data_IF_617422551726
#
_entry.id   IF_617422551726
#
_cell.length_a   1.000
_cell.length_b   1.000
_cell.length_c   1.000
_cell.angle_alpha   90.00
_cell.angle_beta   90.00
_cell.angle_gamma   90.00
#
_symmetry.space_group_name_H-M   'P 1'
#
loop_
_entity.id
_entity.type
_entity.pdbx_description
1 polymer ?
#
# COMPACT_ATOMS: atom_id res chain seq x y z
N UNK A 1 12.65 16.59 -7.31
CA UNK A 1 13.62 14.86 -6.91
C UNK A 1 12.98 14.60 -6.03
N UNK A 2 12.75 13.47 -6.11
CA UNK A 2 11.88 12.00 -4.63
C UNK A 2 13.08 11.84 -3.81
N UNK A 3 12.39 12.30 -2.78
CA UNK A 3 13.56 12.10 -1.57
C UNK A 3 13.42 10.81 -0.79
N UNK A 4 12.53 10.34 -0.94
CA UNK A 4 12.11 8.57 -0.79
C UNK A 4 13.14 7.68 -0.63
N UNK A 5 13.96 7.13 0.04
CA UNK A 5 15.08 6.06 0.03
C UNK A 5 14.72 4.66 -1.16
N UNK A 6 13.18 4.61 -1.06
CA UNK A 6 12.11 3.29 -1.93
C UNK A 6 11.68 4.05 -3.12
N UNK A 7 11.37 3.70 -4.01
CA UNK A 7 10.52 3.47 -4.95
C UNK A 7 8.86 2.96 -4.67
N UNK A 8 8.02 4.04 -5.11
CA UNK A 8 6.60 3.49 -4.50
C UNK A 8 5.35 3.10 -5.74
N UNK A 9 5.05 2.10 -5.57
CA UNK A 9 4.35 1.69 -6.09
C UNK A 9 2.58 1.43 -5.92
N UNK A 10 1.92 2.11 -6.05
CA UNK A 10 0.13 1.74 -5.61
C UNK A 10 -0.65 1.34 -6.32
N UNK A 11 -1.43 0.25 -6.18
CA UNK A 11 -2.23 -0.79 -7.13
C UNK A 11 -3.50 -0.74 -6.59
N UNK A 12 -4.15 0.57 -7.33
CA UNK A 12 -5.33 0.96 -7.78
C UNK A 12 -6.43 0.35 -8.99
N UNK A 13 -6.23 -0.78 -9.17
CA UNK A 13 -7.00 -1.82 -9.97
C UNK A 13 -8.02 -2.45 -9.14
N UNK A 14 -8.20 -2.61 -8.34
CA UNK A 14 -9.10 -3.47 -7.89
C UNK A 14 -10.84 -3.19 -8.23
N UNK A 15 -11.87 -4.46 -8.59
CA UNK A 15 -12.97 -4.32 -9.28
C UNK A 15 -13.92 -4.16 -7.81
N UNK A 16 -13.75 -3.15 -6.98
CA UNK A 16 -14.24 -3.15 -5.75
C UNK A 16 -15.70 -3.36 -5.43
N UNK A 17 -15.70 -5.04 -5.87
CA UNK A 17 -17.18 -5.54 -5.62
C UNK A 17 -17.64 -5.32 -4.11
N UNK A 18 -16.94 -5.83 -3.50
CA UNK A 18 -17.21 -5.79 -2.04
C UNK A 18 -18.32 -4.25 -1.43
N UNK A 19 -17.41 -2.74 -2.22
CA UNK A 19 -17.51 -1.89 -1.98
C UNK A 19 -19.06 -1.09 -2.26
N UNK A 20 -19.14 -2.15 -3.14
CA UNK A 20 -19.83 -1.22 -4.08
C UNK A 20 -20.16 -0.33 -5.23
N UNK A 21 -18.60 0.29 -4.90
CA UNK A 21 -17.98 1.70 -6.13
C UNK A 21 -17.02 1.50 -6.15
N UNK A 22 -16.28 2.33 -7.10
CA UNK A 22 -14.69 2.51 -6.99
C UNK A 22 -14.39 2.78 -5.62
N UNK A 23 -14.09 2.11 -5.06
CA UNK A 23 -13.22 2.15 -3.08
C UNK A 23 -12.00 3.20 -3.78
N UNK A 24 -11.44 3.37 -4.44
CA UNK A 24 -10.21 4.17 -4.94
C UNK A 24 -10.62 5.81 -4.46
N UNK A 25 -11.50 6.20 -5.60
CA UNK A 25 -12.37 7.28 -5.41
C UNK A 25 -13.01 8.03 -4.44
N UNK A 26 -13.50 7.05 -3.56
CA UNK A 26 -14.40 7.30 -1.95
C UNK A 26 -13.64 8.23 -1.16
N UNK A 27 -14.25 9.12 -0.76
CA UNK A 27 -13.95 10.40 -0.51
C UNK A 27 -13.97 10.25 1.09
N UNK A 28 -12.92 10.19 2.40
CA UNK A 28 -12.85 10.47 3.78
C UNK A 28 -12.74 11.65 4.15
N UNK A 29 -13.33 12.53 4.95
CA UNK A 29 -12.72 13.82 5.23
C UNK A 29 -12.18 14.49 3.92
N UNK A 30 -12.79 14.68 2.55
CA UNK A 30 -12.69 15.59 1.59
C UNK A 30 -11.46 15.20 0.42
N UNK A 31 -11.11 14.16 1.03
CA UNK A 31 -10.16 13.55 -0.08
C UNK A 31 -10.33 12.04 -0.03
N UNK A 32 -10.28 11.52 -1.16
CA UNK A 32 -10.12 10.11 -2.13
C UNK A 32 -9.13 9.38 -1.14
N UNK A 33 -9.75 7.87 -1.01
CA UNK A 33 -8.91 6.68 -0.59
C UNK A 33 -7.55 6.79 -1.22
N UNK A 34 -7.34 7.07 -2.38
CA UNK A 34 -6.24 7.20 -3.23
C UNK A 34 -5.28 8.06 -2.97
N UNK A 35 -6.18 9.33 -2.91
CA UNK A 35 -5.19 10.53 -2.55
C UNK A 35 -4.17 10.41 -1.36
N UNK A 36 -5.27 10.13 -0.08
CA UNK A 36 -4.72 10.12 1.11
C UNK A 36 -3.63 8.81 1.13
N UNK A 37 -3.93 7.78 0.39
CA UNK A 37 -2.54 6.95 0.32
C UNK A 37 -1.28 7.64 -0.35
N UNK A 38 -1.23 8.02 -1.72
CA UNK A 38 -0.66 8.88 -2.36
C UNK A 38 0.24 10.09 -1.73
N UNK A 39 0.05 10.82 -0.67
CA UNK A 39 -0.04 11.76 -0.29
C UNK A 39 1.32 11.68 0.48
N UNK A 40 1.54 10.50 1.36
CA UNK A 40 2.27 9.97 2.04
C UNK A 40 3.73 9.78 0.91
N UNK A 41 3.85 9.98 0.05
CA UNK A 41 5.02 9.64 -1.00
C UNK A 41 5.36 10.46 -1.97
N UNK A 42 6.36 11.49 -2.27
CA UNK A 42 7.03 12.05 -3.20
C UNK A 42 6.73 11.79 -4.65
N UNK A 43 7.23 10.94 -4.91
CA UNK A 43 6.85 10.14 -6.25
C UNK A 43 5.90 8.77 -6.45
N UNK A 44 4.85 8.54 -6.18
CA UNK A 44 4.07 7.70 -6.45
C UNK A 44 3.62 7.11 -7.83
N UNK A 45 4.17 6.25 -8.20
CA UNK A 45 3.79 5.62 -9.03
C UNK A 45 2.08 4.17 -9.04
N UNK A 46 1.15 4.91 -9.73
CA UNK A 46 -0.23 4.50 -9.58
C UNK A 46 0.10 3.91 -10.81
N UNK A 47 -0.46 2.48 -10.51
CA UNK A 47 -1.31 1.48 -11.42
C UNK A 47 -2.62 1.09 -11.30
N UNK A 48 -3.66 1.64 -12.51
CA UNK A 48 -4.94 1.42 -12.52
C UNK A 48 -5.12 1.09 -13.67
N UNK A 49 -6.61 0.36 -13.72
CA UNK A 49 -7.02 -0.04 -14.93
C UNK A 49 -7.92 1.00 -15.70
N UNK A 50 -8.49 2.28 -15.08
CA UNK A 50 -9.33 3.32 -15.24
C UNK A 50 -8.31 4.63 -14.97
N UNK A 51 -8.87 6.02 -15.56
CA UNK A 51 -8.32 6.80 -15.95
C UNK A 51 -8.82 7.77 -14.54
N UNK A 52 -7.97 8.24 -13.28
CA UNK A 52 -8.14 9.44 -12.24
C UNK A 52 -7.43 10.54 -12.39
N UNK A 53 -8.34 11.33 -11.60
CA UNK A 53 -8.15 12.01 -11.39
C UNK A 53 -7.35 12.81 -9.89
N UNK A 54 -5.91 12.52 -10.37
CA UNK A 54 -4.68 12.95 -9.52
C UNK A 54 -4.17 14.20 -9.73
N UNK A 55 -3.57 14.36 -8.88
CA UNK A 55 -2.76 16.10 -8.84
C UNK A 55 -1.35 15.75 -10.06
N UNK A 56 -1.24 16.16 -10.48
CA UNK A 56 0.20 16.07 -12.02
C UNK A 56 0.86 16.07 -11.62
N UNK A 57 1.74 16.16 -10.25
CA UNK A 57 3.03 15.54 -9.58
C UNK A 57 2.98 13.89 -9.64
N UNK A 58 1.57 13.28 -9.69
CA UNK A 58 2.03 11.62 -9.94
C UNK A 58 1.51 10.46 -10.83
N UNK A 59 2.47 9.76 -11.23
CA UNK A 59 2.54 8.95 -12.35
C UNK A 59 1.00 8.42 -12.29
N UNK A 60 0.63 8.18 -13.21
CA UNK A 60 -0.52 7.62 -13.54
C UNK A 60 -0.21 6.34 -14.59
N UNK A 61 -0.12 5.26 -14.55
CA UNK A 61 -0.10 4.22 -15.72
C UNK A 61 -1.71 3.73 -15.85
N UNK A 62 -1.71 2.85 -16.88
CA UNK A 62 -2.61 2.04 -17.05
C UNK A 62 -2.54 1.02 -17.46
N UNK A 63 -3.10 0.27 -16.37
CA UNK A 63 -3.18 -1.16 -16.46
C UNK A 63 -3.88 -1.40 -17.46
N UNK A 64 -3.91 -2.08 -19.06
CA UNK A 64 -4.54 -2.64 -19.84
C UNK A 64 -5.04 -4.18 -19.74
N UNK A 65 -4.09 -5.07 -19.34
CA UNK A 65 -3.95 -6.13 -19.33
C UNK A 65 -5.53 -6.91 -18.10
N UNK A 66 -4.86 -6.19 -17.09
CA UNK A 66 -5.88 -6.26 -15.81
C UNK A 66 -5.73 -7.99 -15.38
N UNK A 67 -4.52 -8.57 -15.14
CA UNK A 67 -3.68 -9.76 -15.10
C UNK A 67 -3.26 -9.88 -13.68
N UNK A 68 -3.76 -8.85 -12.91
CA UNK A 68 -3.62 -9.21 -11.00
C UNK A 68 -2.83 -8.29 -10.71
N UNK A 69 -2.96 -8.24 -9.84
CA UNK A 69 -1.95 -7.15 -8.66
C UNK A 69 -0.31 -7.91 -9.15
N UNK A 70 0.20 -8.54 -8.98
CA UNK A 70 1.64 -8.96 -9.37
C UNK A 70 1.99 -8.64 -10.74
N UNK A 71 1.02 -8.97 -11.46
CA UNK A 71 1.59 -8.87 -13.35
C UNK A 71 1.65 -7.34 -13.61
N UNK A 72 0.75 -6.67 -12.68
CA UNK A 72 0.60 -5.19 -12.88
C UNK A 72 2.02 -4.59 -12.70
N UNK A 73 2.76 -4.81 -11.97
CA UNK A 73 4.06 -4.55 -11.24
C UNK A 73 4.95 -4.38 -12.77
N UNK A 74 4.86 -4.95 -13.78
CA UNK A 74 5.88 -4.80 -15.00
C UNK A 74 5.56 -3.16 -15.48
N UNK A 75 4.48 -2.87 -15.15
CA UNK A 75 4.46 -1.44 -15.84
C UNK A 75 5.19 -0.19 -14.83
N UNK A 76 5.56 -0.84 -13.90
CA UNK A 76 6.41 0.44 -13.10
C UNK A 76 7.52 -0.04 -13.28
N UNK A 77 7.89 -1.24 -13.50
CA UNK A 77 9.76 -1.68 -13.66
C UNK A 77 10.42 -0.89 -14.36
N UNK A 78 10.16 -0.28 -15.72
CA UNK A 78 10.89 0.57 -16.44
C UNK A 78 11.53 2.16 -15.41
N UNK A 79 10.59 2.46 -14.58
CA UNK A 79 10.20 3.71 -13.76
C UNK A 79 11.31 3.64 -12.51
N UNK A 80 11.66 2.03 -11.79
CA UNK A 80 12.07 2.32 -10.50
C UNK A 80 13.22 2.81 -10.59
N UNK A 81 13.97 3.30 -9.54
CA UNK A 81 15.21 4.23 -9.66
C UNK A 81 16.11 3.48 -8.41
N UNK A 82 15.44 2.74 -7.24
CA UNK A 82 15.80 2.58 -5.87
C UNK A 82 16.06 1.45 -5.86
N UNK A 83 17.02 0.93 -4.72
CA UNK A 83 17.40 -0.78 -4.33
C UNK A 83 16.12 -1.41 -3.58
N UNK A 84 14.91 -0.82 -2.99
CA UNK A 84 13.70 -0.83 -2.30
C UNK A 84 12.89 -0.54 -3.51
N UNK A 85 11.45 -1.00 -3.14
CA UNK A 85 9.98 -0.77 -3.46
C UNK A 85 9.05 -0.93 -2.94
N UNK A 86 8.60 0.45 -2.25
CA UNK A 86 7.07 0.04 -1.14
C UNK A 86 6.08 -0.38 -2.05
N UNK A 87 5.22 -1.54 -1.79
CA UNK A 87 3.99 -1.64 -2.47
C UNK A 87 3.26 -1.72 -1.58
N UNK A 88 1.62 -0.85 -2.40
CA UNK A 88 0.61 -1.03 -1.39
C UNK A 88 -0.85 -0.74 -2.46
N UNK A 89 -1.47 -0.93 -1.56
CA UNK A 89 -2.96 -1.20 -2.15
C UNK A 89 -3.57 0.61 -1.90
N UNK A 90 -4.65 0.99 -2.68
CA UNK A 90 -5.47 2.48 -1.91
C UNK A 90 -6.66 2.13 -0.94
N UNK A 91 -6.90 0.63 -0.48
CA UNK A 91 -7.04 0.37 0.50
C UNK A 91 -6.63 0.73 1.87
N UNK A 92 -5.37 1.16 2.05
CA UNK A 92 -5.01 1.49 3.22
C UNK A 92 -4.89 2.89 3.81
N UNK A 93 -6.21 4.01 3.82
CA UNK A 93 -5.75 4.78 3.74
C UNK A 93 -5.73 5.92 5.17
N UNK A 94 -5.03 5.32 5.64
CA UNK A 94 -5.09 5.59 7.13
C UNK A 94 -3.34 5.25 7.22
N UNK A 95 -2.40 5.36 6.24
CA UNK A 95 -1.59 4.73 6.40
C UNK A 95 -0.40 6.04 6.80
N UNK A 96 0.28 5.84 8.20
CA UNK A 96 1.28 6.63 8.06
C UNK A 96 3.34 6.19 7.78
N UNK A 97 3.65 7.64 7.22
CA UNK A 97 5.41 7.38 6.70
C UNK A 97 6.10 7.47 7.44
N UNK A 98 5.85 6.99 8.50
CA UNK A 98 7.22 6.50 9.68
C UNK A 98 6.70 5.08 9.93
N UNK A 99 5.40 4.05 10.00
CA UNK A 99 5.68 3.15 9.63
C UNK A 99 5.98 2.62 8.68
N UNK A 100 5.68 3.22 7.09
CA UNK A 100 6.34 3.28 5.53
C UNK A 100 8.06 2.78 6.09
N UNK A 101 8.54 3.92 7.01
CA UNK A 101 10.11 3.91 7.12
C UNK A 101 10.64 2.95 7.79
N UNK A 102 9.88 2.47 8.83
CA UNK A 102 10.31 1.51 9.83
C UNK A 102 10.28 0.13 8.81
N UNK A 103 9.63 -0.39 7.79
CA UNK A 103 9.59 -1.37 6.50
C UNK A 103 10.33 -1.77 5.95
N UNK A 104 10.57 0.06 5.10
CA UNK A 104 11.01 -0.28 4.19
C UNK A 104 13.01 0.25 4.59
N UNK A 105 13.22 0.96 6.01
CA UNK A 105 14.27 0.20 6.74
C UNK A 105 15.58 -0.55 6.58
N UNK A 106 14.58 -1.82 6.71
CA UNK A 106 15.19 -3.09 7.21
C UNK A 106 16.18 -3.23 5.74
N UNK A 107 16.87 -4.29 5.66
CA UNK A 107 17.16 -5.30 4.58
C UNK A 107 17.21 -6.59 4.56
N UNK A 108 15.93 -7.00 3.70
CA UNK A 108 15.44 -8.34 3.46
C UNK A 108 15.14 -8.44 2.14
N UNK A 109 14.95 -9.54 1.30
CA UNK A 109 14.25 -9.63 0.50
C UNK A 109 12.64 -9.21 0.25
N UNK A 110 11.57 -9.32 0.72
CA UNK A 110 10.78 -9.08 1.74
C UNK A 110 10.71 -8.73 3.07
N UNK A 111 9.60 -7.63 3.16
CA UNK A 111 9.89 -6.81 4.81
C UNK A 111 7.95 -6.65 4.66
N UNK A 112 7.25 -7.21 5.42
CA UNK A 112 5.57 -7.01 5.47
C UNK A 112 5.00 -6.86 7.00
N UNK A 113 4.48 -6.08 6.82
CA UNK A 113 3.50 -6.17 8.59
C UNK A 113 2.81 -7.53 8.90
N UNK A 114 2.99 -8.36 9.86
CA UNK A 114 2.17 -9.22 10.69
C UNK A 114 1.30 -9.09 11.52
N UNK A 115 -0.16 -8.94 11.02
CA UNK A 115 -1.27 -8.81 11.95
C UNK A 115 -1.52 -10.54 12.21
N UNK A 116 -2.98 -10.74 11.89
CA UNK A 116 -3.71 -12.39 12.13
C UNK A 116 -3.00 -12.70 10.50
N UNK A 117 -2.81 -11.95 9.61
CA UNK A 117 -2.41 -12.60 8.60
C UNK A 117 -0.97 -11.72 7.42
N UNK A 118 0.08 -12.20 7.16
CA UNK A 118 1.07 -11.05 6.42
C UNK A 118 0.21 -9.94 5.48
N UNK A 119 0.50 -9.15 5.27
CA UNK A 119 -0.04 -8.07 4.28
C UNK A 119 0.68 -7.51 2.97
N UNK A 120 0.68 -8.67 1.74
CA UNK A 120 1.67 -8.22 0.69
C UNK A 120 1.52 -7.05 0.52
N UNK A 121 0.39 -6.12 0.15
CA UNK A 121 -0.11 -4.94 -0.43
C UNK A 121 0.16 -3.84 0.63
N UNK A 122 1.16 -3.59 1.38
CA UNK A 122 1.76 -2.82 2.31
C UNK A 122 3.28 -3.31 2.83
N UNK A 123 4.29 -3.48 1.76
CA UNK A 123 5.18 -4.42 2.11
C UNK A 123 6.28 -3.85 1.36
N UNK A 124 7.94 -3.81 1.90
CA UNK A 124 8.39 -3.29 1.03
C UNK A 124 9.35 -4.46 0.58
N UNK A 125 10.05 -4.48 -0.78
CA UNK A 125 10.48 -5.55 -1.67
C UNK A 125 11.71 -4.80 -2.32
N UNK A 126 12.66 -5.62 -2.13
CA UNK A 126 13.94 -5.86 -2.83
C UNK A 126 14.07 -5.31 -4.41
N UNK A 127 14.65 -4.60 -5.09
CA UNK A 127 13.77 -4.43 -6.60
C UNK A 127 14.38 -5.43 -6.96
N UNK A 128 15.80 -6.11 -7.16
CA UNK A 128 16.44 -7.05 -7.24
C UNK A 128 15.44 -8.48 -7.31
N UNK A 129 14.75 -8.77 -6.42
CA UNK A 129 13.99 -10.01 -6.47
C UNK A 129 13.11 -9.67 -6.70
N UNK A 130 11.95 -8.71 -7.01
CA UNK A 130 10.66 -8.42 -7.32
C UNK A 130 11.22 -8.87 -8.95
N UNK A 131 12.38 -8.23 -9.79
CA UNK A 131 12.87 -8.59 -11.14
C UNK A 131 12.99 -9.59 -11.53
N UNK A 132 13.42 -10.37 -11.02
CA UNK A 132 13.87 -11.92 -10.97
C UNK A 132 12.57 -12.42 -10.92
N UNK A 133 11.52 -12.64 -10.45
CA UNK A 133 10.31 -13.16 -9.81
C UNK A 133 9.46 -13.02 -10.02
N UNK A 134 8.87 -11.69 -10.44
CA UNK A 134 7.64 -10.82 -10.64
C UNK A 134 6.88 -11.99 -11.84
N UNK A 135 7.59 -12.32 -12.53
CA UNK A 135 7.07 -12.92 -14.09
C UNK A 135 6.64 -14.39 -14.12
N UNK A 136 7.45 -15.04 -13.08
CA UNK A 136 7.40 -16.31 -12.41
C UNK A 136 6.03 -17.03 -11.78
N UNK A 137 5.52 -15.77 -11.41
CA UNK A 137 4.08 -16.21 -10.04
C UNK A 137 2.93 -15.00 -10.48
N UNK A 138 1.84 -15.44 -9.64
CA UNK A 138 0.87 -15.09 -10.37
C UNK A 138 -0.21 -14.59 -8.93
N UNK A 139 0.74 -14.45 -7.99
CA UNK A 139 0.07 -13.33 -6.72
C UNK A 139 1.10 -13.14 -5.71
N UNK A 140 1.16 -12.41 -5.19
CA UNK A 140 1.86 -11.93 -4.08
C UNK A 140 2.26 -12.86 -3.24
N UNK A 141 1.14 -13.91 -2.53
CA UNK A 141 1.46 -15.07 -1.68
C UNK A 141 2.52 -16.19 -2.40
N UNK A 142 2.59 -16.42 -3.75
CA UNK A 142 3.55 -17.00 -4.33
C UNK A 142 4.53 -16.43 -4.52
N UNK A 143 4.55 -14.86 -4.54
CA UNK A 143 6.00 -14.30 -4.46
C UNK A 143 6.96 -14.70 -3.40
N UNK A 144 6.07 -14.85 -2.50
CA UNK A 144 6.10 -14.75 -0.59
C UNK A 144 7.05 -15.93 -0.39
N UNK A 145 6.33 -17.01 -0.82
CA UNK A 145 6.86 -18.24 -1.08
C UNK A 145 7.76 -18.58 -1.36
N UNK A 146 8.70 -17.88 -2.90
CA UNK A 146 9.69 -17.64 -3.29
C UNK A 146 10.84 -17.03 -2.57
N UNK A 147 10.99 -16.66 -1.66
CA UNK A 147 11.76 -15.13 -0.66
C UNK A 147 12.69 -16.02 0.47
N UNK A 148 13.64 -16.48 0.50
CA UNK A 148 14.26 -17.22 1.30
C UNK A 148 14.72 -16.40 2.48
N UNK A 149 15.07 -14.99 2.60
CA UNK A 149 14.91 -13.76 3.15
C UNK A 149 13.41 -12.71 3.33
N UNK A 150 12.50 -13.23 4.43
CA UNK A 150 11.83 -12.57 4.88
C UNK A 150 11.77 -12.04 6.29
N UNK A 151 11.17 -10.71 6.64
CA UNK A 151 11.10 -9.87 7.77
C UNK A 151 9.73 -9.48 8.20
N UNK A 152 8.89 -10.39 9.35
CA UNK A 152 7.55 -9.74 9.42
C UNK A 152 7.56 -8.35 10.60
N UNK A 153 7.16 -7.47 9.86
CA UNK A 153 6.98 -6.36 11.25
C UNK A 153 6.15 -6.55 11.95
N UNK A 154 6.14 -6.98 13.54
CA UNK A 154 5.21 -7.64 14.34
C UNK A 154 4.35 -6.31 15.04
N UNK A 155 3.11 -6.68 15.20
CA UNK A 155 1.82 -5.48 16.21
C UNK A 155 2.81 -4.74 17.02
N UNK A 156 4.13 -5.34 18.00
CA UNK A 156 4.47 -4.67 18.93
C UNK A 156 5.38 -3.28 17.93
N UNK A 157 6.10 -3.73 17.01
CA UNK A 157 6.66 -2.93 16.41
C UNK A 157 6.25 -1.93 15.49
N UNK A 158 4.64 -2.42 15.12
CA UNK A 158 3.91 -1.38 14.59
C UNK A 158 3.85 -0.38 15.68
N UNK A 159 3.14 -0.61 16.85
CA UNK A 159 2.34 0.02 17.88
C UNK A 159 3.18 1.19 17.99
N UNK A 160 4.35 1.28 18.29
CA UNK A 160 5.67 2.17 17.98
C UNK A 160 5.22 3.71 17.61
N UNK A 161 4.66 3.24 16.63
CA UNK A 161 4.57 4.41 15.30
C UNK A 161 3.07 4.74 15.32
N UNK A 162 1.93 3.48 15.63
CA UNK A 162 0.45 3.42 15.47
C UNK A 162 -0.15 2.92 16.52
N UNK A 163 -0.27 3.74 17.47
CA UNK A 163 -0.85 2.15 18.81
C UNK A 163 -2.42 1.88 18.13
N UNK A 164 -3.38 2.59 17.08
CA UNK A 164 -3.99 1.88 17.00
C UNK A 164 -4.38 1.22 15.90
N UNK A 165 -3.05 0.71 15.54
CA UNK A 165 -2.80 -0.17 14.21
C UNK A 165 -3.89 -0.04 12.93
N UNK A 166 -4.32 1.78 12.95
CA UNK A 166 -5.00 1.72 11.80
C UNK A 166 -3.92 1.46 10.60
N UNK A 167 -2.87 2.29 10.66
CA UNK A 167 -2.02 2.00 8.94
C UNK A 167 -2.17 0.56 8.86
N UNK A 168 -2.22 -0.38 9.04
CA UNK A 168 -1.92 -1.81 8.74
C UNK A 168 -3.41 -2.25 8.59
N UNK A 169 -5.09 -1.39 8.98
CA UNK A 169 -5.52 -2.55 8.38
C UNK A 169 -6.45 -2.13 7.08
N UNK A 170 -6.82 -2.46 6.22
CA UNK A 170 -7.16 -2.57 4.84
C UNK A 170 -9.05 -2.27 5.32
N UNK A 171 -9.40 -1.05 4.04
CA UNK A 171 -10.90 -0.73 4.35
C UNK A 171 -11.18 -1.57 3.13
N UNK A 172 -12.26 -2.59 3.35
CA UNK A 172 -12.72 -3.31 1.99
C UNK A 172 -13.96 -3.24 2.08
N UNK A 173 -15.17 -2.62 3.32
CA UNK A 173 -16.30 -1.95 3.05
C UNK A 173 -16.15 -1.20 3.88
N UNK A 174 -17.66 -0.04 3.26
CA UNK A 174 -17.79 1.20 4.04
C UNK A 174 -17.84 1.36 5.43
N UNK A 175 -18.62 -0.01 6.09
CA UNK A 175 -18.51 -0.52 7.40
C UNK A 175 -17.27 -0.05 8.20
N UNK A 176 -15.61 -0.28 7.57
CA UNK A 176 -14.53 -0.33 7.87
C UNK A 176 -14.54 0.98 8.41
N UNK A 177 -14.42 1.92 7.46
CA UNK A 177 -14.37 3.58 7.74
C UNK A 177 -15.45 3.84 8.62
N UNK A 178 -16.57 3.77 8.81
CA UNK A 178 -17.40 3.94 10.19
C UNK A 178 -17.14 3.63 11.33
N UNK A 179 -16.98 2.36 11.73
CA UNK A 179 -15.79 1.56 12.70
C UNK A 179 -14.71 2.82 13.07
N UNK A 180 -14.23 3.09 12.74
CA UNK A 180 -11.99 4.01 12.71
C UNK A 180 -13.12 5.60 12.96
N UNK A 181 -13.82 6.15 12.21
CA UNK A 181 -14.15 7.38 12.92
C UNK A 181 -14.91 7.52 13.87
N UNK A 182 -15.76 6.40 14.26
CA UNK A 182 -16.32 6.44 15.81
C UNK A 182 -15.27 5.88 17.05
N UNK A 183 -14.35 5.39 16.96
CA UNK A 183 -13.37 5.34 17.41
C UNK A 183 -12.50 6.79 17.75
N UNK A 184 -12.46 7.74 16.84
CA UNK A 184 -11.48 9.26 16.83
C UNK A 184 -12.95 10.37 17.74
N UNK A 185 -14.01 9.78 17.53
CA UNK A 185 -14.95 10.69 17.95
C UNK A 185 -15.16 10.47 19.72
N UNK A 186 -15.51 8.87 19.80
CA UNK A 186 -15.17 8.54 21.20
C UNK A 186 -13.80 8.95 22.04
N UNK A 187 -12.65 8.86 21.38
CA UNK A 187 -11.38 9.79 22.18
C UNK A 187 -10.97 11.12 22.28
N UNK A 188 -12.40 11.68 21.84
CA UNK A 188 -11.99 13.12 21.77
C UNK A 188 -13.06 13.69 23.06
N UNK A 189 -13.97 12.74 23.46
CA UNK A 189 -15.14 12.61 24.12
C UNK A 189 -14.48 12.43 26.08
N UNK A 190 -13.25 11.34 26.18
CA UNK A 190 -13.00 11.25 27.30
C UNK A 190 -11.90 12.31 27.28
N UNK A 191 -11.46 13.36 27.47
CA UNK A 191 -10.43 14.40 27.34
C UNK A 191 -11.53 15.92 27.56
N UNK A 192 -12.64 15.52 28.19
CA UNK A 192 -13.38 16.91 28.58
C UNK A 192 -13.50 16.38 30.71
#
# INVERSE_FOLDING_TARGET
MCKDFYDTIILAGGFSVRFGSDKCEYCISGKSMLQRVAENFDCPIIISHVRRKLNNQFKLIIDEKREGPIKAIRYAIPFLSKNKIFITGCDFPFIKKELINIICNKDYDIILPLLDYPQPLLGCYKKSFIEANYQKVNSFIELINLANDIYFVGTEEIRLVDPTLNSVKNINRIDDILKKINIFTKSKIILK
#
